data_IF_234307337455
#
_entry.id   IF_234307337455
#
_cell.length_a   1.000
_cell.length_b   1.000
_cell.length_c   1.000
_cell.angle_alpha   90.00
_cell.angle_beta   90.00
_cell.angle_gamma   90.00
#
_symmetry.space_group_name_H-M   'P 1'
#
loop_
_entity.id
_entity.type
_entity.pdbx_description
1 polymer ?
#
# COMPACT_ATOMS: atom_id res chain seq x y z
N UNK A 1 -21.12 11.01 23.87
CA UNK A 1 -21.39 10.48 22.15
C UNK A 1 -20.67 9.58 21.74
N UNK A 2 -21.75 8.50 21.55
CA UNK A 2 -20.81 7.35 20.77
C UNK A 2 -21.03 7.96 19.53
N UNK A 3 -19.36 8.20 18.44
CA UNK A 3 -19.79 8.38 17.35
C UNK A 3 -20.61 7.87 16.55
N UNK A 4 -21.51 7.87 15.78
CA UNK A 4 -22.40 7.31 15.19
C UNK A 4 -21.29 6.22 14.06
N UNK A 5 -21.17 5.39 13.90
CA UNK A 5 -20.59 5.22 13.07
C UNK A 5 -20.91 5.73 11.22
N UNK A 6 -19.91 6.37 10.43
CA UNK A 6 -20.85 7.75 9.81
C UNK A 6 -20.73 6.17 8.15
N UNK A 7 -19.80 5.43 8.01
CA UNK A 7 -19.33 4.35 6.94
C UNK A 7 -20.45 3.09 7.71
N UNK A 8 -21.05 2.15 7.35
CA UNK A 8 -20.96 0.37 7.64
C UNK A 8 -19.80 -0.04 6.85
N UNK A 9 -19.26 0.13 5.94
CA UNK A 9 -18.48 -0.58 4.83
C UNK A 9 -17.63 0.83 3.82
N UNK A 10 -17.02 0.01 3.53
CA UNK A 10 -15.65 0.92 2.82
C UNK A 10 -16.91 1.44 1.54
N UNK A 11 -16.77 2.59 0.47
CA UNK A 11 -17.34 3.15 -0.70
C UNK A 11 -16.68 2.27 -1.29
N UNK A 12 -17.22 1.35 -2.46
CA UNK A 12 -16.86 0.81 -3.53
C UNK A 12 -16.64 1.41 -4.57
N UNK A 13 -17.57 2.18 -5.37
CA UNK A 13 -17.89 3.19 -6.16
C UNK A 13 -18.12 4.66 -5.92
N UNK A 14 -18.39 5.25 -6.54
CA UNK A 14 -18.59 6.75 -6.61
C UNK A 14 -20.16 7.17 -6.15
N UNK A 15 -21.22 6.24 -6.65
CA UNK A 15 -22.30 6.17 -5.91
C UNK A 15 -22.09 6.04 -4.46
N UNK A 16 -21.77 5.07 -4.05
CA UNK A 16 -22.27 4.61 -2.42
C UNK A 16 -20.96 5.70 -1.74
N UNK A 17 -19.94 6.29 -2.50
CA UNK A 17 -19.10 7.58 -1.48
C UNK A 17 -20.42 8.70 -1.60
N UNK A 18 -20.71 8.75 -3.03
CA UNK A 18 -21.80 10.20 -2.58
C UNK A 18 -22.92 10.23 -1.77
N UNK A 19 -23.23 8.65 -1.46
CA UNK A 19 -24.93 8.37 -0.55
C UNK A 19 -23.98 8.74 0.68
N UNK A 20 -22.83 8.07 1.08
CA UNK A 20 -21.93 8.13 2.57
C UNK A 20 -22.26 9.41 2.94
N UNK A 21 -21.22 10.86 2.12
CA UNK A 21 -21.26 12.00 1.85
C UNK A 21 -22.44 12.76 2.35
N UNK A 22 -23.09 11.88 1.56
CA UNK A 22 -24.94 12.90 1.46
C UNK A 22 -25.12 12.67 3.26
N UNK A 23 -25.00 11.45 3.33
CA UNK A 23 -25.80 11.41 4.86
C UNK A 23 -25.21 11.66 5.79
N UNK A 24 -23.69 12.40 6.10
CA UNK A 24 -22.60 12.07 7.07
C UNK A 24 -22.70 13.89 6.81
N UNK A 25 -23.05 15.11 5.87
CA UNK A 25 -23.17 16.48 5.26
C UNK A 25 -21.68 16.69 5.31
N UNK A 26 -20.89 15.88 4.25
CA UNK A 26 -19.09 15.43 3.62
C UNK A 26 -19.24 16.63 2.75
N UNK A 27 -20.38 16.28 1.92
CA UNK A 27 -20.19 16.50 0.27
C UNK A 27 -19.47 17.72 -0.04
N UNK A 28 -19.42 18.93 0.72
CA UNK A 28 -18.54 20.12 0.51
C UNK A 28 -18.03 20.25 1.84
N UNK A 29 -17.33 19.47 2.87
CA UNK A 29 -16.33 19.20 3.19
C UNK A 29 -14.50 19.19 2.28
N UNK A 30 -14.12 19.14 3.65
CA UNK A 30 -12.41 18.84 2.90
C UNK A 30 -11.75 18.52 4.30
N UNK A 31 -10.40 17.76 4.24
CA UNK A 31 -9.48 17.67 4.90
C UNK A 31 -9.11 19.74 5.82
N UNK A 32 -9.31 20.24 4.96
CA UNK A 32 -8.64 21.32 5.54
C UNK A 32 -9.72 22.13 6.64
N UNK A 33 -11.21 21.31 6.95
CA UNK A 33 -11.84 22.12 7.78
C UNK A 33 -12.14 21.05 8.93
N UNK A 34 -11.42 20.25 9.07
CA UNK A 34 -11.36 18.93 9.72
C UNK A 34 -10.03 20.04 11.45
N UNK A 35 -10.60 20.31 12.17
CA UNK A 35 -9.72 20.66 13.34
C UNK A 35 -8.52 19.94 14.09
N UNK A 36 -9.04 18.32 13.91
CA UNK A 36 -8.39 17.67 14.44
C UNK A 36 -8.33 16.12 13.11
N UNK A 37 -7.22 16.45 12.61
CA UNK A 37 -6.88 14.90 12.01
C UNK A 37 -6.54 13.53 12.65
N UNK A 38 -6.97 12.46 12.87
CA UNK A 38 -6.05 11.50 13.32
C UNK A 38 -4.88 11.22 12.76
N UNK A 39 -3.97 10.36 13.37
CA UNK A 39 -2.93 9.70 13.01
C UNK A 39 -2.93 8.60 11.48
N UNK A 40 -2.20 8.17 10.77
CA UNK A 40 -3.10 7.18 9.68
C UNK A 40 -3.06 6.17 10.04
N UNK A 41 -2.09 5.24 11.31
CA UNK A 41 -3.03 4.10 11.80
C UNK A 41 -4.25 4.20 12.71
N UNK A 42 -4.84 5.61 13.04
CA UNK A 42 -6.48 5.80 13.55
C UNK A 42 -7.24 6.53 12.73
N UNK A 43 -7.41 6.24 11.70
CA UNK A 43 -8.26 7.38 10.58
C UNK A 43 -9.37 6.76 11.01
N UNK A 44 -10.19 7.61 10.97
CA UNK A 44 -11.94 7.52 11.31
C UNK A 44 -12.60 7.81 10.59
N UNK A 45 -13.79 7.31 10.13
CA UNK A 45 -14.98 7.36 9.25
C UNK A 45 -14.82 8.70 8.43
N UNK A 46 -15.04 9.78 9.51
CA UNK A 46 -15.37 11.29 8.89
C UNK A 46 -14.19 11.79 7.90
N UNK A 47 -12.91 11.30 8.61
CA UNK A 47 -11.31 11.63 7.70
C UNK A 47 -11.45 10.75 6.64
N UNK A 48 -11.59 9.80 6.66
CA UNK A 48 -11.35 8.75 5.43
C UNK A 48 -12.50 9.47 4.18
N UNK A 49 -13.54 9.63 4.80
CA UNK A 49 -14.11 9.90 3.81
C UNK A 49 -13.99 11.35 2.90
N UNK A 50 -13.37 11.99 3.79
CA UNK A 50 -13.10 13.22 3.23
C UNK A 50 -11.41 13.18 2.37
N UNK A 51 -10.94 11.97 2.56
CA UNK A 51 -10.17 11.41 2.00
C UNK A 51 -10.21 11.50 0.07
N UNK A 52 -11.92 11.11 0.14
CA UNK A 52 -12.28 11.16 -1.02
C UNK A 52 -11.90 9.87 -2.19
N UNK A 53 -11.88 8.70 -0.91
CA UNK A 53 -11.21 7.25 -1.91
C UNK A 53 -12.49 6.14 -2.04
N UNK A 54 -12.40 5.58 -2.61
CA UNK A 54 -13.13 4.09 -3.14
C UNK A 54 -12.24 3.41 -2.72
N UNK A 55 -12.39 1.90 -2.38
CA UNK A 55 -11.87 0.71 -2.13
C UNK A 55 -12.84 -0.27 -3.00
N UNK A 56 -12.90 -0.66 -4.33
CA UNK A 56 -13.31 -1.76 -4.93
C UNK A 56 -12.70 -2.93 -4.67
N UNK A 57 -13.52 -3.68 -4.88
CA UNK A 57 -13.36 -5.07 -4.89
C UNK A 57 -12.06 -5.79 -5.24
N UNK A 58 -11.08 -6.38 -4.32
CA UNK A 58 -9.87 -6.82 -4.57
C UNK A 58 -9.93 -8.11 -5.75
N UNK A 59 -9.34 -7.51 -6.52
CA UNK A 59 -9.29 -8.61 -8.08
C UNK A 59 -7.76 -9.59 -7.98
N UNK A 60 -9.01 -11.21 -8.09
CA UNK A 60 -7.84 -11.73 -7.94
C UNK A 60 -6.79 -11.93 -9.11
N UNK A 61 -5.41 -12.32 -8.29
CA UNK A 61 -4.39 -12.32 -9.29
C UNK A 61 -4.30 -12.89 -10.43
N UNK A 62 -5.36 -13.77 -10.88
CA UNK A 62 -5.01 -14.10 -11.96
C UNK A 62 -5.65 -12.98 -13.62
N UNK A 63 -6.47 -11.99 -12.99
CA UNK A 63 -7.00 -11.01 -13.51
C UNK A 63 -6.07 -9.82 -13.69
N UNK A 64 -5.02 -10.06 -13.40
CA UNK A 64 -4.01 -8.69 -13.19
C UNK A 64 -3.05 -8.29 -14.66
N UNK A 65 -3.69 -7.45 -15.13
CA UNK A 65 -3.05 -6.78 -16.32
C UNK A 65 -2.03 -5.79 -16.06
N UNK A 66 -0.69 -6.41 -16.65
CA UNK A 66 0.40 -5.48 -16.28
C UNK A 66 0.28 -3.85 -17.02
N UNK A 67 -0.29 -4.05 -17.97
CA UNK A 67 -0.20 -3.23 -19.26
C UNK A 67 -1.39 -2.07 -18.76
N UNK A 68 -2.21 -2.03 -17.82
CA UNK A 68 -2.83 -0.91 -16.93
C UNK A 68 -1.81 -0.07 -16.18
N UNK A 69 -0.88 -1.04 -15.90
CA UNK A 69 0.23 0.00 -14.91
C UNK A 69 1.50 0.52 -15.65
N UNK A 70 1.97 -0.15 -16.80
CA UNK A 70 2.95 -0.12 -17.47
C UNK A 70 4.25 -0.73 -16.94
N UNK A 71 3.64 -1.84 -16.61
CA UNK A 71 4.78 -3.23 -15.96
C UNK A 71 4.97 -4.26 -17.00
N UNK A 72 6.76 -4.38 -17.16
CA UNK A 72 6.96 -4.99 -18.06
C UNK A 72 7.84 -6.08 -17.21
N UNK A 73 6.35 -6.76 -18.04
CA UNK A 73 6.53 -8.92 -16.83
C UNK A 73 7.67 -9.29 -17.42
N UNK A 74 7.67 -9.06 -18.88
CA UNK A 74 8.33 -9.74 -19.58
C UNK A 74 10.01 -10.21 -18.73
N UNK A 75 10.77 -9.12 -19.16
CA UNK A 75 11.98 -9.08 -18.32
C UNK A 75 11.88 -9.28 -16.66
N UNK A 76 10.98 -9.52 -16.23
CA UNK A 76 11.00 -9.55 -14.78
C UNK A 76 11.17 -11.25 -14.70
N UNK A 77 9.80 -11.69 -15.28
CA UNK A 77 9.92 -13.33 -15.67
C UNK A 77 11.27 -13.99 -16.17
N UNK A 78 11.65 -13.45 -17.18
CA UNK A 78 13.03 -13.59 -17.79
C UNK A 78 14.39 -13.72 -16.47
N UNK A 79 14.51 -12.42 -15.82
CA UNK A 79 15.20 -12.83 -15.11
C UNK A 79 14.87 -13.55 -13.66
N UNK A 80 14.19 -13.63 -13.15
CA UNK A 80 13.57 -14.96 -12.47
C UNK A 80 13.64 -16.20 -12.56
N UNK A 81 13.48 -16.65 -14.20
CA UNK A 81 14.14 -17.97 -14.79
C UNK A 81 15.67 -18.19 -14.90
N UNK A 82 15.92 -17.20 -14.90
CA UNK A 82 17.50 -17.35 -15.25
C UNK A 82 17.99 -17.24 -13.83
N UNK A 83 17.90 -16.84 -12.53
CA UNK A 83 18.52 -16.77 -11.53
C UNK A 83 18.33 -17.84 -11.16
N UNK A 84 19.29 -18.53 -10.43
CA UNK A 84 19.10 -19.72 -10.05
C UNK A 84 18.64 -19.99 -8.50
N UNK A 85 19.40 -19.31 -7.84
CA UNK A 85 18.57 -18.69 -6.50
C UNK A 85 17.36 -18.83 -6.17
N UNK A 86 16.74 -18.17 -6.86
CA UNK A 86 15.15 -17.87 -6.97
C UNK A 86 14.40 -19.24 -7.27
N UNK A 87 14.90 -19.55 -8.04
CA UNK A 87 14.53 -21.05 -8.62
C UNK A 87 14.48 -22.68 -7.58
N UNK A 88 15.57 -21.81 -6.98
CA UNK A 88 15.75 -22.68 -5.71
C UNK A 88 15.18 -22.54 -4.78
N UNK A 89 14.66 -21.42 -4.55
CA UNK A 89 13.80 -20.85 -3.58
C UNK A 89 12.33 -21.28 -3.37
N UNK A 90 11.90 -21.20 -5.36
CA UNK A 90 10.84 -21.34 -5.80
C UNK A 90 10.40 -22.97 -5.05
N UNK A 91 11.09 -23.73 -5.51
CA UNK A 91 11.00 -25.01 -5.81
C UNK A 91 10.92 -25.90 -4.03
N UNK A 92 11.61 -24.72 -3.04
CA UNK A 92 11.30 -25.25 -1.96
C UNK A 92 10.49 -24.44 -0.62
N UNK A 93 9.40 -23.34 -1.46
CA UNK A 93 8.65 -23.03 -0.89
C UNK A 93 7.07 -23.72 -0.42
N UNK A 94 6.99 -23.89 0.74
CA UNK A 94 6.04 -24.83 1.64
C UNK A 94 6.44 -25.91 1.97
N UNK A 95 8.26 -25.87 2.00
CA UNK A 95 8.80 -26.96 2.48
C UNK A 95 9.43 -26.39 3.94
N UNK A 96 10.59 -27.23 4.62
CA UNK A 96 11.25 -26.77 5.57
C UNK A 96 12.83 -27.27 5.37
N UNK A 97 13.25 -27.02 4.06
CA UNK A 97 14.70 -27.44 3.15
C UNK A 97 15.28 -25.77 3.14
N UNK A 98 16.35 -25.19 4.04
CA UNK A 98 16.55 -23.88 3.59
C UNK A 98 17.95 -24.20 3.11
N UNK A 99 18.60 -25.42 2.39
CA UNK A 99 19.62 -25.60 1.94
C UNK A 99 19.82 -24.70 0.72
N UNK A 100 21.01 -24.42 -0.27
CA UNK A 100 21.63 -23.98 -1.32
C UNK A 100 20.93 -23.24 -1.86
N UNK A 101 19.67 -22.19 -1.24
CA UNK A 101 19.17 -20.92 -1.74
C UNK A 101 19.96 -19.66 -2.12
N UNK A 102 21.00 -19.68 -1.86
CA UNK A 102 21.74 -18.15 -2.39
C UNK A 102 21.03 -17.04 -1.72
N UNK A 103 20.65 -15.99 -1.80
CA UNK A 103 20.44 -14.97 -1.81
C UNK A 103 18.75 -14.94 -0.87
N UNK A 104 18.13 -15.97 -1.17
CA UNK A 104 16.82 -16.38 -0.94
C UNK A 104 16.76 -16.97 0.47
N UNK A 105 17.66 -17.82 0.93
CA UNK A 105 18.21 -18.39 2.12
C UNK A 105 17.63 -17.85 3.24
N UNK A 106 17.54 -16.44 3.80
CA UNK A 106 16.73 -15.49 4.63
C UNK A 106 15.38 -15.63 4.38
N UNK A 107 14.96 -15.52 3.27
CA UNK A 107 13.86 -15.16 2.71
C UNK A 107 12.98 -16.38 2.73
N UNK A 108 13.19 -17.71 2.75
CA UNK A 108 12.46 -18.71 2.77
C UNK A 108 12.79 -19.32 4.51
N UNK A 109 13.78 -18.56 5.09
CA UNK A 109 13.31 -18.96 6.95
C UNK A 109 12.19 -18.20 7.55
N UNK A 110 12.19 -16.67 7.25
CA UNK A 110 11.33 -16.01 7.63
C UNK A 110 10.01 -15.79 6.98
N UNK A 111 9.53 -16.99 5.83
CA UNK A 111 8.24 -17.13 5.28
C UNK A 111 8.14 -18.23 5.74
N UNK A 112 8.71 -19.10 6.45
CA UNK A 112 8.88 -20.53 7.10
C UNK A 112 8.32 -19.95 8.37
N UNK A 113 8.76 -19.14 8.97
CA UNK A 113 8.67 -18.60 10.27
C UNK A 113 6.81 -17.98 10.32
N UNK A 114 6.60 -17.55 9.46
CA UNK A 114 5.25 -16.66 9.39
C UNK A 114 4.26 -17.81 9.47
N UNK A 115 4.38 -18.80 8.53
CA UNK A 115 4.04 -20.10 8.25
C UNK A 115 3.67 -20.74 9.33
N UNK A 116 4.56 -20.97 10.15
CA UNK A 116 4.40 -21.38 11.19
C UNK A 116 3.52 -20.85 12.03
N UNK A 117 4.09 -19.84 12.49
CA UNK A 117 3.06 -19.14 13.57
C UNK A 117 1.92 -18.76 13.32
N UNK A 118 0.94 -18.65 11.77
CA UNK A 118 0.03 -18.68 11.40
C UNK A 118 -0.71 -20.07 11.80
N UNK A 119 -0.07 -21.47 11.61
CA UNK A 119 -0.57 -22.87 12.09
C UNK A 119 -0.46 -22.91 13.28
N UNK A 120 0.26 -22.10 14.32
CA UNK A 120 0.21 -22.13 15.83
C UNK A 120 0.21 -20.83 16.39
N UNK A 121 -1.37 -20.03 15.98
CA UNK A 121 -1.69 -19.16 16.38
C UNK A 121 -1.76 -18.98 18.22
N UNK A 122 -2.33 -20.48 18.63
CA UNK A 122 -2.40 -20.64 20.25
C UNK A 122 -1.07 -20.47 21.07
N UNK A 123 0.48 -21.18 20.60
CA UNK A 123 1.82 -21.15 20.79
C UNK A 123 2.69 -20.49 21.31
N UNK A 124 2.42 -19.73 21.86
CA UNK A 124 3.42 -18.34 22.69
C UNK A 124 4.73 -18.29 22.19
N UNK A 125 5.18 -19.51 21.94
CA UNK A 125 6.76 -19.78 21.37
C UNK A 125 6.30 -19.93 20.22
N UNK A 126 5.71 -19.78 19.49
CA UNK A 126 5.33 -20.26 17.64
C UNK A 126 4.70 -19.07 16.80
N UNK A 127 3.93 -18.02 17.91
CA UNK A 127 2.94 -16.90 17.18
C UNK A 127 3.42 -16.17 16.61
N UNK A 128 3.21 -15.85 15.44
CA UNK A 128 4.15 -14.66 15.06
C UNK A 128 3.20 -13.39 15.20
N UNK A 129 4.11 -12.31 15.68
CA UNK A 129 3.24 -11.40 15.72
C UNK A 129 3.53 -10.05 14.50
N UNK A 130 3.80 -9.02 14.17
CA UNK A 130 3.83 -8.13 12.89
C UNK A 130 5.40 -8.18 12.34
N UNK A 131 6.69 -8.24 13.11
CA UNK A 131 8.13 -8.58 13.09
C UNK A 131 8.50 -9.27 12.18
N UNK A 132 7.89 -10.55 12.50
CA UNK A 132 8.45 -11.58 11.40
C UNK A 132 7.27 -11.56 9.97
N UNK A 133 6.43 -10.94 9.85
CA UNK A 133 5.53 -10.79 8.38
C UNK A 133 6.20 -9.28 8.19
N UNK A 134 6.88 -8.78 8.82
CA UNK A 134 7.40 -7.75 8.08
C UNK A 134 9.02 -8.25 7.55
N UNK A 135 9.54 -8.61 8.73
CA UNK A 135 10.70 -9.29 7.92
C UNK A 135 10.69 -10.07 6.66
N UNK A 136 9.52 -10.84 6.80
CA UNK A 136 9.76 -12.20 5.37
C UNK A 136 9.38 -11.12 4.12
N UNK A 137 8.57 -9.87 4.10
CA UNK A 137 8.12 -9.50 2.95
C UNK A 137 9.56 -8.19 2.82
N UNK A 138 10.02 -7.85 3.66
CA UNK A 138 11.47 -7.24 3.05
C UNK A 138 12.28 -8.22 2.75
N UNK A 139 12.89 -9.22 3.24
CA UNK A 139 13.49 -10.06 2.83
C UNK A 139 13.41 -10.59 1.80
N UNK A 140 12.27 -10.98 1.16
CA UNK A 140 11.68 -11.26 -0.48
C UNK A 140 11.98 -9.98 -0.85
N UNK A 141 11.95 -8.55 -1.04
CA UNK A 141 11.89 -7.79 -2.04
C UNK A 141 12.85 -7.53 -1.96
N UNK A 142 14.31 -7.47 -0.96
CA UNK A 142 15.76 -7.19 -1.04
C UNK A 142 16.21 -8.11 -1.97
N UNK A 143 16.03 -9.43 -1.46
CA UNK A 143 16.58 -10.60 -2.52
C UNK A 143 16.30 -10.42 -4.17
N UNK A 144 14.84 -10.32 -4.57
CA UNK A 144 14.14 -9.70 -5.95
C UNK A 144 15.80 -8.82 -6.38
N UNK A 145 15.21 -7.61 -5.89
CA UNK A 145 16.33 -6.66 -6.00
C UNK A 145 17.59 -6.66 -6.29
N UNK A 146 18.19 -8.18 -6.00
CA UNK A 146 19.36 -8.24 -6.21
C UNK A 146 19.71 -9.21 -7.37
N UNK A 147 18.78 -9.32 -8.07
CA UNK A 147 18.60 -9.97 -9.43
C UNK A 147 18.96 -9.66 -10.81
N UNK A 148 18.74 -8.11 -10.96
CA UNK A 148 19.37 -7.46 -11.67
C UNK A 148 20.61 -6.98 -11.59
N UNK A 149 21.28 -7.02 -12.56
CA UNK A 149 22.86 -6.84 -12.73
C UNK A 149 22.61 -5.07 -12.84
N UNK A 150 22.02 -3.92 -12.97
CA UNK A 150 21.60 -2.81 -12.92
C UNK A 150 19.87 -2.67 -12.03
N UNK A 151 19.84 -1.87 -10.95
CA UNK A 151 18.87 -1.11 -10.76
C UNK A 151 19.14 -0.09 -10.35
N UNK A 152 18.08 0.71 -10.35
CA UNK A 152 18.33 2.13 -10.38
C UNK A 152 17.69 1.91 -8.76
N UNK A 153 16.87 1.22 -7.90
CA UNK A 153 16.09 1.61 -7.25
C UNK A 153 15.96 0.48 -5.94
N UNK A 154 16.23 0.65 -5.02
CA UNK A 154 16.10 -0.43 -3.53
C UNK A 154 15.14 -0.08 -2.12
N UNK A 155 14.86 -1.29 -1.99
CA UNK A 155 13.71 -1.87 -1.19
C UNK A 155 14.26 -1.48 0.18
N UNK A 156 14.16 -0.58 0.93
CA UNK A 156 14.29 0.04 2.60
C UNK A 156 13.49 -0.52 3.38
N UNK A 157 13.67 -1.10 4.71
CA UNK A 157 13.16 -1.44 5.84
C UNK A 157 12.94 -0.31 6.57
N UNK A 158 13.49 0.53 6.18
CA UNK A 158 13.09 1.86 7.07
C UNK A 158 11.91 2.16 6.63
N UNK A 159 10.98 2.69 8.38
CA UNK A 159 10.13 3.15 8.23
C UNK A 159 9.94 4.86 7.57
N UNK A 160 9.14 4.94 6.82
CA UNK A 160 8.44 6.43 6.29
C UNK A 160 7.62 7.11 6.71
N UNK A 161 8.41 8.29 7.80
CA UNK A 161 6.82 9.28 8.03
C UNK A 161 6.55 9.80 6.99
N UNK A 162 5.63 9.86 6.43
CA UNK A 162 4.76 10.80 5.32
C UNK A 162 3.26 11.75 5.89
N UNK A 163 4.08 12.82 5.81
CA UNK A 163 3.26 13.81 6.56
C UNK A 163 1.88 14.55 5.68
N UNK A 164 0.86 14.68 5.76
CA UNK A 164 -0.22 15.33 4.78
C UNK A 164 -0.45 16.69 5.66
N UNK A 165 -0.71 17.54 4.70
CA UNK A 165 -0.61 18.74 5.30
C UNK A 165 -2.01 19.51 4.31
N UNK A 166 -2.90 20.13 4.90
CA UNK A 166 -4.23 20.38 4.21
C UNK A 166 -4.61 21.86 4.24
N UNK A 167 -4.47 22.87 4.15
CA UNK A 167 -4.65 24.27 3.71
C UNK A 167 -3.24 24.97 3.89
N UNK A 168 -3.36 26.27 3.77
CA UNK A 168 -2.51 27.23 4.03
C UNK A 168 -2.36 27.99 5.42
N UNK A 169 -1.50 28.32 6.27
CA UNK A 169 -0.86 28.70 7.62
C UNK A 169 -2.18 30.26 7.42
N UNK A 170 -2.84 30.44 8.60
CA UNK A 170 -3.68 31.48 8.89
C UNK A 170 -3.04 32.30 9.33
N UNK A 171 -1.73 33.29 9.00
CA UNK A 171 -1.54 34.44 9.48
C UNK A 171 -2.17 35.12 10.40
N UNK A 172 -3.54 35.28 10.48
CA UNK A 172 -4.06 36.15 11.13
C UNK A 172 -4.16 35.62 12.54
N UNK A 173 -4.92 34.47 12.65
CA UNK A 173 -5.38 33.31 13.37
C UNK A 173 -4.00 32.73 14.46
N UNK A 174 -3.13 32.53 13.66
CA UNK A 174 -2.32 31.91 14.29
C UNK A 174 -2.14 30.26 13.63
N UNK A 175 -3.43 29.67 13.60
CA UNK A 175 -3.40 28.70 13.56
C UNK A 175 -2.49 27.98 12.17
N UNK A 176 -2.33 26.74 12.74
CA UNK A 176 -1.37 26.06 11.81
C UNK A 176 -2.24 24.87 11.20
N UNK A 177 -2.19 24.54 9.52
CA UNK A 177 -3.52 23.93 8.90
C UNK A 177 -3.55 22.74 9.32
N UNK A 178 -4.55 21.99 9.37
CA UNK A 178 -4.72 20.49 9.58
C UNK A 178 -3.61 19.47 9.26
N UNK A 179 -3.08 18.72 9.58
CA UNK A 179 -1.80 17.85 9.45
C UNK A 179 -2.68 16.59 10.32
N UNK A 180 -2.27 15.68 9.31
CA UNK A 180 -1.54 13.98 9.97
C UNK A 180 -0.52 13.34 9.51
N UNK A 181 0.16 12.08 10.24
CA UNK A 181 1.51 11.92 9.69
C UNK A 181 0.95 10.60 9.95
N UNK A 182 1.34 9.57 8.84
CA UNK A 182 1.31 8.42 8.41
C UNK A 182 2.47 7.63 7.93
N UNK A 183 2.57 6.28 8.96
CA UNK A 183 3.93 5.70 8.96
C UNK A 183 4.13 4.45 8.10
N UNK A 184 4.51 4.06 7.56
CA UNK A 184 5.11 2.86 6.54
C UNK A 184 6.08 1.99 7.25
N UNK A 185 5.50 0.43 6.73
CA UNK A 185 6.78 -0.17 6.95
C UNK A 185 8.19 -0.54 6.56
N UNK A 186 7.98 0.53 5.31
CA UNK A 186 9.33 0.31 4.39
C UNK A 186 8.68 0.96 3.14
N UNK A 187 9.78 1.19 2.05
CA UNK A 187 9.49 2.02 0.68
C UNK A 187 10.06 1.54 -0.30
N UNK A 188 10.21 1.55 -1.42
CA UNK A 188 10.79 1.34 -2.96
C UNK A 188 11.75 2.64 -2.90
N UNK A 189 12.74 2.84 -3.44
CA UNK A 189 13.25 4.24 -3.90
C UNK A 189 14.17 4.13 -4.67
N UNK A 190 14.29 5.49 -5.56
CA UNK A 190 15.51 5.41 -6.18
C UNK A 190 16.77 5.74 -5.79
N UNK A 191 17.56 5.33 -6.35
CA UNK A 191 18.74 5.44 -5.38
C UNK A 191 19.60 6.93 -5.32
N UNK A 192 19.37 7.30 -6.63
CA UNK A 192 19.85 8.84 -7.16
C UNK A 192 19.22 9.51 -6.17
N UNK A 193 17.72 10.13 -5.91
CA UNK A 193 17.39 10.87 -5.90
C UNK A 193 16.45 11.07 -4.96
N UNK A 194 16.29 9.52 -4.12
CA UNK A 194 15.17 9.27 -2.91
C UNK A 194 13.90 9.28 -3.38
N UNK A 195 13.76 9.46 -4.60
CA UNK A 195 11.88 9.43 -5.07
C UNK A 195 11.66 8.06 -4.88
N UNK A 196 10.20 8.42 -3.94
CA UNK A 196 9.63 6.94 -3.32
C UNK A 196 9.38 6.66 -4.79
N UNK A 197 9.07 5.42 -5.08
CA UNK A 197 8.37 4.24 -5.84
C UNK A 197 7.28 3.29 -5.63
N UNK A 198 7.35 2.96 -4.27
CA UNK A 198 6.40 2.10 -3.96
C UNK A 198 6.65 2.12 -2.59
N UNK A 199 5.52 1.91 -1.34
CA UNK A 199 5.51 1.67 0.05
C UNK A 199 4.92 0.75 0.48
N UNK A 200 5.36 -0.20 1.54
CA UNK A 200 4.80 -1.26 2.11
C UNK A 200 4.36 -0.89 3.62
N UNK A 201 3.97 -1.86 4.01
CA UNK A 201 2.31 -2.34 4.72
C UNK A 201 2.17 -3.45 5.16
N UNK A 202 2.92 -4.16 6.49
CA UNK A 202 2.27 -5.31 6.85
C UNK A 202 1.40 -5.32 8.51
N UNK A 203 0.98 -6.19 8.52
CA UNK A 203 -0.18 -6.57 9.26
C UNK A 203 -0.46 -8.02 9.93
N UNK A 204 0.29 -8.54 11.21
CA UNK A 204 0.12 -9.43 11.67
C UNK A 204 -0.65 -10.88 11.53
N UNK A 205 -1.92 -10.28 11.05
CA UNK A 205 -3.43 -11.05 10.66
C UNK A 205 -3.55 -11.00 9.58
N UNK A 206 -5.09 -11.56 9.20
CA UNK A 206 -5.13 -12.35 7.31
C UNK A 206 -6.24 -10.43 7.52
N UNK A 207 -6.08 -10.23 6.17
CA UNK A 207 -6.54 -9.22 5.86
C UNK A 207 -8.21 -8.98 6.44
N UNK A 208 -9.03 -10.15 6.59
CA UNK A 208 -10.14 -10.59 6.63
C UNK A 208 -10.84 -10.34 7.93
N UNK A 209 -9.50 -10.52 8.72
CA UNK A 209 -9.92 -10.75 10.51
C UNK A 209 -9.53 -9.32 10.65
N UNK A 210 -9.41 -7.79 9.96
CA UNK A 210 -8.89 -6.51 10.41
C UNK A 210 -9.85 -5.55 10.07
N UNK A 211 -11.26 -5.89 9.77
CA UNK A 211 -12.08 -5.00 8.93
C UNK A 211 -11.55 -3.74 8.04
N UNK A 212 -12.11 -2.99 7.43
CA UNK A 212 -11.36 -1.55 6.75
C UNK A 212 -10.42 -1.32 7.72
N UNK A 213 -10.18 -1.53 8.23
CA UNK A 213 -8.98 -0.37 9.65
C UNK A 213 -8.22 -0.34 8.47
N UNK A 214 -7.56 -1.57 7.84
CA UNK A 214 -6.39 -1.59 7.35
C UNK A 214 -6.03 -0.59 5.85
N UNK A 215 -7.08 -0.70 5.28
CA UNK A 215 -7.71 -0.06 4.01
C UNK A 215 -7.66 1.39 4.11
N UNK A 216 -7.94 1.76 5.48
CA UNK A 216 -7.90 3.15 6.49
C UNK A 216 -6.36 3.89 6.22
N UNK A 217 -6.12 2.69 7.12
CA UNK A 217 -4.29 2.90 7.10
C UNK A 217 -3.47 3.08 5.31
N UNK A 218 -3.62 2.54 4.86
CA UNK A 218 -3.43 2.25 3.35
C UNK A 218 -3.44 3.29 2.55
N UNK A 219 -4.64 3.73 2.35
CA UNK A 219 -5.23 5.01 2.11
C UNK A 219 -4.84 6.29 2.47
N UNK A 220 -4.82 6.47 3.72
CA UNK A 220 -4.13 7.18 4.65
C UNK A 220 -2.64 7.61 4.00
N UNK A 221 -1.76 6.45 4.56
CA UNK A 221 -0.15 6.55 3.43
C UNK A 221 -0.55 7.23 2.43
N UNK A 222 -1.23 6.94 1.07
CA UNK A 222 -1.11 7.52 -0.41
C UNK A 222 -1.54 8.85 -0.13
N UNK A 223 -2.23 9.09 1.06
CA UNK A 223 -2.81 10.54 1.06
C UNK A 223 -1.72 11.83 1.28
N UNK A 224 -0.86 11.10 2.71
CA UNK A 224 -0.03 11.93 2.53
C UNK A 224 0.88 11.85 2.10
N UNK A 225 1.37 10.76 1.07
CA UNK A 225 2.20 10.69 0.22
C UNK A 225 2.20 11.87 -0.72
N UNK A 226 1.04 11.65 -1.55
CA UNK A 226 0.45 12.61 -2.30
C UNK A 226 0.47 14.07 -1.64
N UNK A 227 0.03 14.41 -0.58
CA UNK A 227 0.03 15.57 -0.03
C UNK A 227 1.52 16.28 -0.19
N UNK A 228 2.30 15.44 0.75
CA UNK A 228 3.74 15.46 0.93
C UNK A 228 5.05 15.44 -0.61
N UNK A 229 4.62 14.62 -1.77
CA UNK A 229 5.69 14.59 -2.97
C UNK A 229 4.08 14.47 -3.69
N UNK A 230 3.68 15.75 -4.15
CA UNK A 230 2.77 15.83 -5.52
C UNK A 230 3.64 15.57 -6.76
N UNK A 231 2.52 15.03 -7.43
CA UNK A 231 3.08 14.39 -9.00
C UNK A 231 3.00 16.04 -9.79
N UNK A 232 3.93 16.42 -10.25
CA UNK A 232 3.78 17.35 -11.10
C UNK A 232 3.66 17.71 -12.57
N UNK A 233 4.02 16.40 -13.06
CA UNK A 233 3.68 16.41 -14.45
C UNK A 233 1.87 16.28 -14.63
N UNK A 234 1.59 17.59 -15.14
CA UNK A 234 -0.27 17.57 -15.44
C UNK A 234 -0.38 17.39 -16.97
N UNK A 235 0.44 16.75 -17.68
CA UNK A 235 0.27 16.02 -18.77
C UNK A 235 -0.33 14.37 -18.66
N UNK A 236 -0.48 13.96 -17.44
CA UNK A 236 -0.56 12.67 -17.05
C UNK A 236 -1.90 12.73 -16.71
N UNK A 237 -3.26 12.02 -17.17
CA UNK A 237 -4.19 12.27 -17.22
C UNK A 237 -4.71 11.17 -15.45
N UNK A 238 -3.97 10.27 -15.23
CA UNK A 238 -4.07 8.95 -14.13
C UNK A 238 -2.58 8.67 -13.75
N UNK A 239 -2.57 9.49 -12.45
CA UNK A 239 -1.49 8.67 -11.69
C UNK A 239 -1.80 7.82 -10.83
N UNK A 240 -0.50 6.85 -10.66
CA UNK A 240 -0.68 5.50 -9.64
C UNK A 240 0.18 5.96 -8.74
N UNK A 241 -0.03 5.62 -7.08
CA UNK A 241 0.97 4.86 -6.24
C UNK A 241 0.83 3.69 -5.71
N UNK A 242 1.68 2.65 -5.68
CA UNK A 242 2.03 1.38 -5.58
C UNK A 242 2.13 1.37 -4.21
N UNK A 243 1.32 0.54 -3.58
CA UNK A 243 1.72 -0.17 -1.99
C UNK A 243 1.41 -2.17 -1.81
N UNK A 244 2.63 -1.74 -1.47
CA UNK A 244 2.80 -3.65 -1.08
C UNK A 244 2.38 -3.83 -0.05
N UNK A 245 1.26 -4.40 0.86
CA UNK A 245 0.98 -5.16 1.99
C UNK A 245 1.41 -6.26 2.18
N UNK A 246 1.57 -6.90 3.55
CA UNK A 246 1.83 -8.08 4.03
C UNK A 246 1.25 -8.47 4.79
N UNK A 247 -0.26 -9.25 4.93
CA UNK A 247 -1.24 -9.84 5.76
C UNK A 247 -1.15 -10.98 6.53
N UNK A 248 -0.56 -11.45 7.36
CA UNK A 248 0.10 -12.48 8.04
C UNK A 248 0.72 -13.31 7.00
N UNK A 249 0.08 -14.34 6.53
CA UNK A 249 0.62 -15.45 5.21
C UNK A 249 0.13 -14.65 3.45
N UNK A 250 -0.67 -13.84 3.63
CA UNK A 250 -1.20 -13.25 2.30
C UNK A 250 -0.44 -11.83 1.80
N UNK A 251 0.09 -11.80 0.72
CA UNK A 251 0.81 -10.52 -0.04
C UNK A 251 -0.43 -9.80 -0.89
N UNK A 252 -0.48 -8.42 -0.46
CA UNK A 252 -1.34 -7.80 -1.54
C UNK A 252 -0.65 -6.55 -2.39
N UNK A 253 -1.55 -6.12 -3.69
CA UNK A 253 -0.18 -5.04 -4.79
C UNK A 253 -1.72 -4.56 -4.72
N UNK A 254 -1.80 -3.00 -4.21
CA UNK A 254 -2.47 -2.15 -4.18
C UNK A 254 -2.05 -0.76 -4.40
N UNK A 255 -2.81 -0.55 -6.70
CA UNK A 255 -2.62 0.38 -7.19
C UNK A 255 -3.85 1.72 -7.00
N UNK A 256 -3.41 3.07 -6.17
CA UNK A 256 -3.69 3.83 -5.94
C UNK A 256 -3.77 4.65 -6.77
N UNK A 257 -4.81 4.80 -7.81
CA UNK A 257 -5.31 5.78 -8.90
C UNK A 257 -5.79 6.97 -8.79
N UNK A 258 -5.55 8.08 -9.18
CA UNK A 258 -6.21 9.04 -9.14
C UNK A 258 -5.69 10.61 -10.39
N UNK A 259 -6.90 11.29 -10.26
CA UNK A 259 -6.45 12.50 -11.26
C UNK A 259 -6.12 13.52 -10.91
N UNK A 260 -5.73 14.60 -12.13
CA UNK A 260 -4.88 16.11 -11.36
C UNK A 260 -6.29 16.65 -10.44
N UNK A 261 -7.37 16.52 -10.55
CA UNK A 261 -8.77 16.73 -10.02
C UNK A 261 -8.51 16.42 -8.54
N UNK A 262 -8.45 15.42 -8.41
CA UNK A 262 -8.35 14.82 -7.38
C UNK A 262 -6.77 15.07 -6.21
N UNK A 263 -6.36 15.28 -7.03
CA UNK A 263 -4.64 16.06 -6.49
C UNK A 263 -5.02 17.44 -6.28
N UNK A 264 -5.17 18.09 -7.23
CA UNK A 264 -5.86 19.54 -6.53
C UNK A 264 -6.59 19.98 -5.19
N UNK A 265 -7.67 18.67 -5.04
CA UNK A 265 -8.26 18.67 -3.94
C UNK A 265 -7.78 18.39 -2.68
N UNK A 266 -6.76 17.62 -2.11
CA UNK A 266 -5.95 17.82 -1.60
C UNK A 266 -4.73 19.05 -1.49
N UNK A 267 -4.47 19.35 -2.52
CA UNK A 267 -3.38 20.27 -2.39
C UNK A 267 -4.10 21.86 -2.10
N UNK A 268 -5.75 21.70 -2.21
CA UNK A 268 -6.66 22.99 -1.77
C UNK A 268 -6.41 24.21 -3.03
N UNK A 269 -5.78 23.89 -3.98
CA UNK A 269 -5.72 25.01 -5.34
C UNK A 269 -7.19 24.04 -6.09
N UNK A 270 -7.96 23.01 -6.02
CA UNK A 270 -8.89 23.39 -5.98
C UNK A 270 -10.35 24.01 -5.11
N UNK A 271 -10.68 25.35 -5.48
CA UNK A 271 -11.02 26.65 -4.90
C UNK A 271 -12.46 25.88 -5.07
N UNK A 272 -13.18 26.91 -3.94
CA UNK A 272 -14.76 27.05 -3.89
C UNK A 272 -15.72 26.86 -5.21
N UNK A 273 -15.38 26.59 -6.49
CA UNK A 273 -16.03 26.18 -7.59
C UNK A 273 -16.99 24.47 -7.81
N UNK A 274 -18.28 25.16 -7.97
CA UNK A 274 -18.92 24.04 -8.11
C UNK A 274 -18.91 23.18 -8.59
N UNK A 275 -17.64 21.90 -8.95
CA UNK A 275 -17.22 20.82 -9.49
C UNK A 275 -16.94 19.68 -8.50
N UNK A 276 -17.59 18.92 -7.92
CA UNK A 276 -17.13 17.86 -7.42
C UNK A 276 -15.88 17.23 -7.21
N UNK A 277 -14.58 17.60 -6.78
CA UNK A 277 -13.24 16.68 -7.30
C UNK A 277 -13.68 15.30 -7.07
N UNK A 278 -13.20 14.42 -8.27
CA UNK A 278 -12.75 12.77 -8.18
C UNK A 278 -12.51 12.53 -7.23
N UNK A 279 -13.02 11.16 -7.46
CA UNK A 279 -12.29 10.14 -6.16
C UNK A 279 -10.63 9.50 -6.96
N UNK A 280 -10.24 9.32 -5.55
CA UNK A 280 -8.94 7.89 -5.34
C UNK A 280 -9.33 6.72 -5.75
N UNK A 281 -8.46 5.78 -6.46
CA UNK A 281 -9.35 4.15 -6.29
C UNK A 281 -8.18 3.47 -5.83
N UNK A 282 -8.01 3.03 -4.59
CA UNK A 282 -7.28 1.64 -4.37
C UNK A 282 -7.64 0.13 -4.62
N UNK A 283 -7.50 0.15 -5.98
CA UNK A 283 -7.24 -0.95 -6.60
C UNK A 283 -6.54 -2.15 -6.02
N UNK A 284 -6.90 -3.15 -5.78
CA UNK A 284 -5.76 -4.24 -4.72
C UNK A 284 -5.88 -5.39 -5.86
N UNK A 285 -5.20 -6.41 -5.51
CA UNK A 285 -4.98 -7.54 -5.97
C UNK A 285 -4.23 -8.35 -5.09
N UNK A 286 -5.09 -9.75 -5.66
CA UNK A 286 -4.63 -10.74 -3.95
C UNK A 286 -5.21 -11.17 -4.12
N UNK A 287 -5.40 -12.38 -2.43
CA UNK A 287 -4.28 -12.38 -1.98
C UNK A 287 -3.44 -13.27 -2.67
N UNK A 288 -2.01 -13.38 -2.74
CA UNK A 288 -0.84 -13.95 -2.86
C UNK A 288 -0.70 -14.95 -1.86
N UNK A 289 -0.79 -15.83 -1.71
CA UNK A 289 -0.19 -16.90 -0.09
C UNK A 289 0.67 -17.01 -0.55
N UNK A 290 2.01 -16.55 0.33
CA UNK A 290 3.06 -17.30 0.42
C UNK A 290 3.09 -18.65 0.73
N UNK A 291 2.57 -19.35 1.16
CA UNK A 291 2.85 -20.67 0.85
C UNK A 291 2.47 -21.62 -0.53
N UNK A 292 2.12 -21.01 -1.16
CA UNK A 292 1.93 -21.59 -2.60
C UNK A 292 2.73 -20.99 -3.62
N UNK A 293 3.09 -22.27 -4.30
CA UNK A 293 4.62 -21.79 -5.30
C UNK A 293 4.30 -21.07 -6.55
N UNK A 294 2.73 -21.46 -7.16
CA UNK A 294 2.53 -20.54 -8.27
C UNK A 294 2.42 -18.47 -7.98
N UNK A 295 1.51 -19.10 -6.71
CA UNK A 295 1.13 -17.38 -6.60
C UNK A 295 2.81 -16.56 -5.88
N UNK A 296 3.37 -17.31 -5.50
CA UNK A 296 5.22 -16.81 -5.12
C UNK A 296 5.87 -16.19 -6.56
N UNK A 297 5.54 -17.42 -7.10
CA UNK A 297 6.26 -16.64 -8.62
C UNK A 297 5.95 -15.80 -9.07
N UNK A 298 4.22 -15.39 -9.55
CA UNK A 298 3.44 -14.29 -9.79
C UNK A 298 3.57 -13.29 -9.31
N UNK A 299 3.57 -13.53 -7.68
CA UNK A 299 3.96 -12.26 -7.09
C UNK A 299 5.27 -11.77 -7.43
N UNK A 300 6.20 -12.46 -7.17
CA UNK A 300 7.67 -12.09 -7.45
C UNK A 300 7.96 -11.42 -8.55
N UNK A 301 7.39 -12.12 -9.36
CA UNK A 301 7.51 -11.43 -10.87
C UNK A 301 6.99 -10.01 -11.44
N UNK A 302 5.36 -10.03 -10.31
CA UNK A 302 4.97 -7.99 -10.80
C UNK A 302 6.07 -7.36 -9.79
N UNK A 303 6.39 -7.75 -8.34
CA UNK A 303 7.44 -7.28 -7.50
C UNK A 303 8.80 -6.88 -7.93
N UNK A 304 9.41 -7.65 -8.55
CA UNK A 304 10.81 -7.15 -9.58
C UNK A 304 10.30 -6.39 -10.68
N UNK A 305 9.15 -6.31 -11.31
CA UNK A 305 8.66 -5.67 -12.37
C UNK A 305 8.58 -3.93 -12.11
N UNK A 306 7.75 -3.77 -10.76
CA UNK A 306 7.88 -2.72 -9.51
C UNK A 306 9.08 -2.13 -9.55
N UNK A 307 10.44 -3.21 -9.22
CA UNK A 307 11.57 -2.54 -8.91
C UNK A 307 12.68 -2.25 -10.05
N UNK A 308 12.26 -2.56 -11.53
CA UNK A 308 12.79 -1.86 -12.41
C UNK A 308 13.01 -0.75 -13.10
#
# INVERSE_FOLDING_TARGET
MSLEKIIDDLPRNSEQWVQYAKRAGLLHKSLRHCKKLQSGSCVNDEQFMLFRTICPQPIHPDYFNPADYGLDLTTASNTLAMSHGFQAYLNQVGTNNFRGLGEFGTTLVRQWEVLEGFRNRDDPLKCSDETPVKSSLISLLQALSLLPTTTASEWRSTRLRLRGTFGSHNLRSGESPPQFVAITDGQLQDKQTGKIKSVTKCKRYLRDMMDKAVDMEEAAEVVAWVSQYPDTDRSINTHHRVLVSKDGCEIWITFAGYDNSWADYLDGRGGSGTRQPSLMTMQRYGPYDIGNRRQVLQVSTILLAISL
#
